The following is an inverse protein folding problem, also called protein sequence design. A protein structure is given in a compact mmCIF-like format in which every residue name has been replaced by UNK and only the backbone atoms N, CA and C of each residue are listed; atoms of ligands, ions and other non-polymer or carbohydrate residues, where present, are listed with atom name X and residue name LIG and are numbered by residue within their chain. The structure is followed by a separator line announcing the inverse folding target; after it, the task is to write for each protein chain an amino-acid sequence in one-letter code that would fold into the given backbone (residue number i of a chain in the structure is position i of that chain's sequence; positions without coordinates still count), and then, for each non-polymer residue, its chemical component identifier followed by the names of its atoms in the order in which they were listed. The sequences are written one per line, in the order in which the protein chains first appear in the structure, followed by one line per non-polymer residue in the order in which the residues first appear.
data_IF_102741306154
#
_entry.id   IF_102741306154
#
_cell.length_a   1.000
_cell.length_b   1.000
_cell.length_c   1.000
_cell.angle_alpha   90.00
_cell.angle_beta   90.00
_cell.angle_gamma   90.00
#
_symmetry.space_group_name_H-M   'P 1'
#
loop_
_entity.id
_entity.type
_entity.pdbx_description
1 polymer ?
#
# COMPACT_ATOMS: atom_id res chain seq x y z
N UNK A 1 16.58 -4.42 15.59
CA UNK A 1 15.46 -4.88 14.48
C UNK A 1 14.62 -3.74 13.94
N UNK A 2 14.79 -3.14 13.23
CA UNK A 2 13.68 -2.24 12.74
C UNK A 2 12.91 -3.06 10.73
N UNK A 3 13.32 -3.90 10.48
CA UNK A 3 12.84 -4.67 9.57
C UNK A 3 11.30 -4.25 9.27
N UNK A 4 10.76 -3.83 9.20
CA UNK A 4 9.48 -3.57 9.66
C UNK A 4 9.01 -2.04 8.94
N UNK A 5 9.86 -1.35 9.45
CA UNK A 5 9.37 0.21 8.80
C UNK A 5 8.86 0.12 7.19
N UNK A 6 9.83 -0.45 6.81
CA UNK A 6 9.56 -0.35 4.93
C UNK A 6 8.55 -0.80 4.81
N UNK A 7 7.90 -1.92 5.98
CA UNK A 7 6.41 -2.58 5.60
C UNK A 7 5.15 -1.85 6.05
N UNK A 8 5.61 -0.90 7.25
CA UNK A 8 4.46 -0.21 7.53
C UNK A 8 4.38 0.79 6.57
N UNK A 9 5.26 1.64 6.25
CA UNK A 9 5.46 2.82 5.72
C UNK A 9 4.64 2.58 3.78
N UNK A 10 4.38 1.09 3.83
CA UNK A 10 4.13 1.07 2.23
C UNK A 10 2.53 0.41 2.20
N UNK A 11 2.41 -0.60 3.62
CA UNK A 11 0.93 -0.58 3.90
C UNK A 11 0.41 1.16 4.43
N UNK A 12 0.93 1.77 5.15
CA UNK A 12 0.27 3.29 5.50
C UNK A 12 -0.38 3.96 3.26
N UNK A 13 0.66 3.91 2.82
CA UNK A 13 0.08 4.13 1.38
C UNK A 13 -0.41 3.15 0.57
N UNK A 14 -0.58 2.07 0.72
CA UNK A 14 -1.53 1.42 0.42
C UNK A 14 -3.03 2.06 0.77
N UNK A 15 -3.75 2.29 2.18
CA UNK A 15 -4.20 2.34 2.49
C UNK A 15 -4.92 3.98 2.17
N UNK A 16 -3.58 4.98 2.00
CA UNK A 16 -3.84 6.25 1.92
C UNK A 16 -4.75 6.47 -0.06
N UNK A 17 -4.05 5.14 -0.50
CA UNK A 17 -4.10 5.24 -2.13
C UNK A 17 -6.09 4.59 -2.28
N UNK A 18 -5.77 3.66 -1.42
CA UNK A 18 -7.79 2.86 -1.47
C UNK A 18 -8.73 3.61 -1.07
N UNK A 19 -7.94 4.39 0.54
CA UNK A 19 -9.40 5.43 0.93
C UNK A 19 -9.44 6.48 0.00
N UNK A 20 -8.42 7.13 -0.48
CA UNK A 20 -8.71 8.08 -1.62
C UNK A 20 -9.58 7.40 -3.30
N UNK A 21 -9.22 6.40 -2.93
CA UNK A 21 -10.35 5.59 -4.39
C UNK A 21 -12.05 5.30 -4.06
N UNK A 22 -12.10 5.83 -2.28
CA UNK A 22 -12.79 5.38 -1.54
C UNK A 22 -13.20 3.48 -0.95
N UNK A 23 -12.28 2.51 -1.88
CA UNK A 23 -12.40 1.08 -1.66
C UNK A 23 -11.28 1.05 -0.10
N UNK A 24 -11.43 -0.06 0.09
CA UNK A 24 -10.49 -0.73 1.19
C UNK A 24 -9.89 -1.58 0.92
N UNK A 25 -8.86 -2.32 1.48
CA UNK A 25 -7.75 -2.93 1.37
C UNK A 25 -8.37 -4.73 1.01
N UNK A 26 -9.46 -4.61 1.72
CA UNK A 26 -10.15 -5.81 1.50
C UNK A 26 -11.04 -6.28 0.49
N UNK A 27 -11.62 -4.64 -0.08
CA UNK A 27 -12.37 -4.73 -1.31
C UNK A 27 -11.72 -4.74 -2.36
N UNK A 28 -9.64 -4.28 -2.46
CA UNK A 28 -8.91 -4.27 -3.29
C UNK A 28 -8.54 -5.67 -3.79
N UNK A 29 -8.70 -5.96 -4.87
CA UNK A 29 -7.89 -6.59 -5.92
C UNK A 29 -6.13 -7.30 -5.51
N UNK A 30 -6.02 -8.49 -5.86
CA UNK A 30 -4.70 -8.37 -5.57
C UNK A 30 -3.43 -7.69 -6.63
N UNK A 31 -4.39 -7.55 -7.89
CA UNK A 31 -3.71 -6.15 -8.89
C UNK A 31 -3.57 -5.09 -8.56
N UNK A 32 -4.93 -4.56 -7.55
CA UNK A 32 -4.70 -3.42 -7.12
C UNK A 32 -3.78 -2.86 -6.04
N UNK A 33 -4.00 -4.35 -4.77
CA UNK A 33 -2.28 -3.90 -4.01
C UNK A 33 -1.02 -3.98 -5.00
N UNK A 34 -0.87 -4.57 -5.82
CA UNK A 34 0.82 -5.20 -6.16
C UNK A 34 0.72 -3.55 -7.12
N UNK A 35 0.07 -2.98 -7.61
CA UNK A 35 0.25 -1.95 -8.38
C UNK A 35 0.50 -0.49 -7.51
N UNK A 36 -0.17 -0.42 -6.30
CA UNK A 36 0.15 0.20 -5.64
C UNK A 36 1.08 -0.06 -4.68
N UNK A 37 1.55 -0.94 -4.10
CA UNK A 37 3.03 -1.93 -3.71
C UNK A 37 4.13 -1.35 -4.47
N UNK A 38 4.28 -1.42 -5.92
CA UNK A 38 5.66 -1.00 -6.36
C UNK A 38 5.09 0.68 -6.87
N UNK A 39 4.36 1.18 -6.61
CA UNK A 39 4.26 2.81 -6.68
C UNK A 39 4.84 3.27 -5.49
N UNK A 40 4.74 2.37 -4.42
CA UNK A 40 5.13 2.82 -2.48
C UNK A 40 6.55 2.71 -2.91
N UNK A 41 7.00 1.29 -3.25
CA UNK A 41 7.94 1.22 -3.58
C UNK A 41 9.55 1.90 -3.94
N UNK A 42 9.31 2.12 -5.16
CA UNK A 42 9.52 3.21 -6.29
C UNK A 42 10.06 4.81 -5.23
N UNK A 43 9.24 5.26 -4.26
CA UNK A 43 9.17 6.69 -3.50
C UNK A 43 10.09 6.27 -2.07
N UNK A 44 10.34 4.63 -1.85
CA UNK A 44 11.51 4.88 -0.64
C UNK A 44 13.15 4.54 -1.26
#
# INVERSE_FOLDING_TARGET
RATNKKFIYRFQKIEEELEAKGKKLEESTLEEMDEIWERAKQKS
#
